data_IF_976521937007
#
_entry.id   IF_976521937007
#
_cell.length_a   1.000
_cell.length_b   1.000
_cell.length_c   1.000
_cell.angle_alpha   90.00
_cell.angle_beta   90.00
_cell.angle_gamma   90.00
#
_symmetry.space_group_name_H-M   'P 1'
#
loop_
_entity.id
_entity.type
_entity.pdbx_description
1 polymer ?
#
# COMPACT_ATOMS: atom_id res chain seq x y z
N UNK A 1 7.71 -3.32 19.61
CA UNK A 1 6.58 -2.70 18.55
C UNK A 1 7.55 -2.38 16.82
N UNK A 2 6.04 -2.73 15.93
CA UNK A 2 7.16 -2.48 14.64
C UNK A 2 6.90 -1.06 14.43
N UNK A 3 7.78 -0.54 13.92
CA UNK A 3 8.45 0.87 13.54
C UNK A 3 8.11 1.25 12.06
N UNK A 4 8.23 -0.31 10.80
CA UNK A 4 8.14 0.47 9.86
C UNK A 4 7.60 -0.76 9.02
N UNK A 5 7.26 -0.96 8.18
CA UNK A 5 6.20 -1.97 7.11
C UNK A 5 6.66 -2.11 5.81
N UNK A 6 6.19 -3.15 5.14
CA UNK A 6 6.86 -4.19 3.85
C UNK A 6 5.24 -4.57 3.52
N UNK A 7 5.08 -3.85 2.08
CA UNK A 7 3.62 -4.23 1.75
C UNK A 7 4.31 -4.73 0.26
N UNK A 8 3.92 -5.54 -0.43
CA UNK A 8 3.50 -6.62 -1.83
C UNK A 8 2.08 -5.68 -1.98
N UNK A 9 1.87 -5.50 -3.53
CA UNK A 9 0.35 -4.93 -3.91
C UNK A 9 0.82 -4.61 -5.34
N UNK A 10 -0.55 -4.75 -6.17
CA UNK A 10 -0.74 -4.61 -7.42
C UNK A 10 -1.17 -3.46 -7.36
N UNK A 11 -1.32 -2.47 -8.16
CA UNK A 11 -1.54 -1.06 -8.72
C UNK A 11 -1.95 -1.24 -10.35
N UNK A 12 -2.92 -0.88 -10.87
CA UNK A 12 -3.59 -0.54 -12.08
C UNK A 12 -4.12 0.92 -12.37
N UNK A 13 -4.12 1.42 -13.56
CA UNK A 13 -4.50 2.81 -13.58
C UNK A 13 -6.06 2.78 -14.13
N UNK A 14 -6.80 3.51 -13.71
CA UNK A 14 -7.68 3.43 -13.98
C UNK A 14 -8.80 3.46 -15.27
N UNK A 15 -9.80 2.28 -16.07
CA UNK A 15 -10.03 1.99 -16.87
C UNK A 15 -8.38 0.93 -17.77
N UNK A 16 -7.91 0.67 -17.01
CA UNK A 16 -6.49 -0.77 -17.67
C UNK A 16 -7.61 -2.16 -17.38
N UNK A 17 -7.10 -2.52 -18.42
CA UNK A 17 -7.66 -4.16 -18.34
C UNK A 17 -6.34 -4.74 -17.62
N UNK A 18 -6.62 -5.99 -17.29
CA UNK A 18 -5.67 -6.92 -16.72
C UNK A 18 -5.41 -7.21 -15.37
N UNK A 19 -3.89 -7.62 -14.78
CA UNK A 19 -4.05 -7.57 -13.26
C UNK A 19 -3.25 -6.93 -12.76
N UNK A 20 -2.92 -5.82 -13.39
CA UNK A 20 -1.74 -4.84 -12.89
C UNK A 20 -0.25 -4.87 -12.85
N UNK A 21 0.44 -3.89 -12.02
CA UNK A 21 1.21 -4.24 -11.75
C UNK A 21 1.96 -4.36 -10.38
N UNK A 22 2.73 -5.25 -10.39
CA UNK A 22 3.15 -5.41 -8.98
C UNK A 22 4.16 -4.83 -8.75
N UNK A 23 4.47 -4.54 -7.24
CA UNK A 23 5.29 -3.49 -6.71
C UNK A 23 5.20 -3.61 -5.55
N UNK A 24 6.55 -3.01 -4.77
CA UNK A 24 6.49 -3.52 -3.01
C UNK A 24 6.75 -2.20 -2.43
N UNK A 25 6.24 -1.51 -1.31
CA UNK A 25 6.53 -0.58 -0.65
C UNK A 25 7.14 -0.56 0.81
N UNK A 26 7.77 0.24 1.45
CA UNK A 26 8.62 -0.28 2.75
C UNK A 26 8.54 1.44 3.09
N UNK A 27 8.68 1.68 4.29
CA UNK A 27 8.73 2.69 4.70
C UNK A 27 8.42 2.63 6.05
N UNK A 28 8.96 3.97 7.33
CA UNK A 28 8.37 4.14 8.63
C UNK A 28 6.94 4.80 8.44
N UNK A 29 6.09 3.62 9.77
CA UNK A 29 4.90 3.79 9.66
C UNK A 29 4.68 5.40 10.19
N UNK A 30 5.19 6.05 11.07
CA UNK A 30 4.85 7.39 11.75
C UNK A 30 4.99 8.48 10.24
N UNK A 31 5.61 8.31 9.44
CA UNK A 31 5.35 8.95 8.60
C UNK A 31 4.57 8.71 7.46
N UNK A 32 4.19 7.37 7.58
CA UNK A 32 3.58 6.62 6.03
C UNK A 32 1.73 6.82 6.35
N UNK A 33 2.03 6.02 7.55
CA UNK A 33 0.85 5.53 8.43
C UNK A 33 0.04 5.96 9.29
N UNK A 34 -0.48 6.87 9.08
CA UNK A 34 -1.25 8.27 10.10
C UNK A 34 -2.20 7.70 11.33
N UNK A 35 -2.42 6.54 10.09
CA UNK A 35 -3.51 5.70 11.23
C UNK A 35 -3.00 4.37 12.36
N UNK A 36 -1.73 4.39 11.68
CA UNK A 36 -1.35 3.34 12.61
C UNK A 36 -1.01 2.09 12.36
N UNK A 37 -0.79 0.94 12.86
CA UNK A 37 -0.10 -0.22 12.42
C UNK A 37 -1.42 -1.12 12.12
N UNK A 38 -2.17 -0.82 10.96
CA UNK A 38 -3.39 -1.53 10.13
C UNK A 38 -3.19 -1.67 8.64
N UNK A 39 -3.97 -2.76 8.20
CA UNK A 39 -4.11 -2.83 7.13
C UNK A 39 -4.94 -1.88 6.04
N UNK A 40 -5.57 -1.13 6.79
CA UNK A 40 -6.18 -0.35 6.19
C UNK A 40 -5.83 0.99 6.08
N UNK A 41 -4.82 1.34 7.29
CA UNK A 41 -3.45 2.73 7.24
C UNK A 41 -2.99 2.24 5.87
N UNK A 42 -2.48 0.92 5.75
CA UNK A 42 -1.62 0.91 4.78
C UNK A 42 -2.45 1.32 2.81
N UNK A 43 -3.61 0.59 3.40
CA UNK A 43 -4.02 0.70 2.01
C UNK A 43 -4.71 1.85 1.34
N UNK A 44 -4.97 3.03 2.45
CA UNK A 44 -5.33 4.13 2.26
C UNK A 44 -4.15 5.05 2.32
N UNK A 45 -3.15 4.85 2.25
CA UNK A 45 -1.76 5.70 2.05
C UNK A 45 -1.61 5.25 0.48
N UNK A 46 -1.88 4.21 0.09
CA UNK A 46 -1.52 3.05 -0.94
C UNK A 46 -2.55 4.15 -2.11
N UNK A 47 -3.46 4.04 -1.78
CA UNK A 47 -4.81 4.97 -2.93
C UNK A 47 -4.46 6.21 -3.03
N UNK A 48 -3.63 6.59 -1.53
CA UNK A 48 -3.71 8.52 -1.87
C UNK A 48 -2.56 8.69 -2.93
N UNK A 49 -1.55 8.08 -2.69
CA UNK A 49 0.06 8.30 -3.42
C UNK A 49 -0.40 8.09 -4.97
N UNK A 50 -0.84 6.95 -5.32
CA UNK A 50 -1.00 6.96 -6.90
C UNK A 50 -2.74 7.18 -7.38
N UNK A 51 -3.15 8.44 -7.23
CA UNK A 51 -4.47 8.65 -7.26
C UNK A 51 -5.44 8.70 -8.30
N UNK A 52 -6.03 7.66 -8.23
CA UNK A 52 -7.24 6.66 -8.80
C UNK A 52 -6.72 5.70 -9.44
N UNK A 53 -5.70 4.93 -8.88
CA UNK A 53 -5.56 3.45 -9.17
C UNK A 53 -6.50 2.37 -8.40
N UNK A 54 -6.39 1.38 -8.62
CA UNK A 54 -6.90 0.55 -8.38
C UNK A 54 -5.84 -0.20 -7.32
N UNK A 55 -6.01 -0.31 -5.78
CA UNK A 55 -4.71 -0.97 -5.47
C UNK A 55 -5.55 -2.22 -4.66
N UNK A 56 -4.54 -3.69 -5.25
CA UNK A 56 -5.01 -4.78 -4.48
C UNK A 56 -3.64 -5.39 -3.28
N UNK A 57 -3.94 -4.99 -1.68
CA UNK A 57 -2.46 -5.72 -1.22
C UNK A 57 -2.74 -6.89 -1.23
N UNK A 58 -1.58 -7.67 -1.85
CA UNK A 58 -1.46 -8.95 -1.63
C UNK A 58 -0.58 -9.59 -0.30
N UNK A 59 0.55 -8.74 0.10
CA UNK A 59 0.90 -9.27 1.32
C UNK A 59 1.20 -7.74 2.49
N UNK A 60 1.42 -8.10 3.60
CA UNK A 60 1.65 -7.02 4.52
C UNK A 60 2.38 -7.82 5.94
N UNK A 61 3.74 -6.98 5.99
CA UNK A 61 4.49 -7.35 6.86
C UNK A 61 5.05 -6.09 8.15
N UNK A 62 5.18 -6.42 9.06
CA UNK A 62 5.43 -5.34 10.02
C UNK A 62 6.68 -5.70 10.75
N UNK A 63 7.74 -4.69 10.56
CA UNK A 63 8.81 -4.70 11.17
C UNK A 63 9.37 -4.19 12.38
#
# INVERSE_FOLDING_TARGET
MATSYKADYYFKKPGASGPGTRTQISGPISQHLKGGNTESAVLEYLKNKPKGHEISLMKLEWK
#
